data_IF_480284427514
#
_entry.id   IF_480284427514
#
_cell.length_a   1.000
_cell.length_b   1.000
_cell.length_c   1.000
_cell.angle_alpha   90.00
_cell.angle_beta   90.00
_cell.angle_gamma   90.00
#
_symmetry.space_group_name_H-M   'P 1'
#
loop_
_entity.id
_entity.type
_entity.pdbx_description
1 polymer ?
#
# COMPACT_ATOMS: atom_id res chain seq x y z
N UNK A 1 -27.28 11.59 44.02
CA UNK A 1 -27.34 11.42 42.68
C UNK A 1 -26.38 12.44 42.33
N UNK A 2 -24.88 12.96 42.81
CA UNK A 2 -23.93 13.39 41.96
C UNK A 2 -22.75 12.29 41.76
N UNK A 3 -22.86 11.13 41.85
CA UNK A 3 -21.57 10.21 41.52
C UNK A 3 -21.56 9.39 40.23
N UNK A 4 -23.44 9.61 39.38
CA UNK A 4 -23.97 8.44 38.39
C UNK A 4 -23.59 9.79 37.41
N UNK A 5 -23.90 10.95 37.48
CA UNK A 5 -23.39 11.84 35.96
C UNK A 5 -21.79 11.84 35.92
N UNK A 6 -20.77 11.92 36.67
CA UNK A 6 -19.62 11.95 36.17
C UNK A 6 -19.33 10.49 35.69
N UNK A 7 -19.46 9.60 35.85
CA UNK A 7 -19.33 8.46 34.93
C UNK A 7 -20.08 8.77 33.43
N UNK A 8 -21.11 9.21 33.68
CA UNK A 8 -21.88 8.62 31.76
C UNK A 8 -20.87 9.85 31.38
N UNK A 9 -20.62 10.87 31.96
CA UNK A 9 -19.60 11.92 30.85
C UNK A 9 -18.88 11.45 30.52
N UNK A 10 -17.85 11.02 31.58
CA UNK A 10 -16.55 10.52 31.23
C UNK A 10 -16.61 9.29 30.36
N UNK A 11 -17.89 8.38 30.27
CA UNK A 11 -17.89 7.20 29.08
C UNK A 11 -18.25 7.67 27.90
N UNK A 12 -19.33 8.90 27.91
CA UNK A 12 -19.93 9.64 26.62
C UNK A 12 -18.54 10.02 25.91
N UNK A 13 -17.66 10.63 26.48
CA UNK A 13 -15.95 11.44 26.21
C UNK A 13 -15.08 10.44 25.41
N UNK A 14 -15.39 8.79 26.15
CA UNK A 14 -14.19 8.30 25.62
C UNK A 14 -15.11 7.16 24.52
N UNK A 15 -16.48 7.12 24.55
CA UNK A 15 -16.77 6.66 23.30
C UNK A 15 -16.84 7.60 21.98
N UNK A 16 -17.30 9.04 21.75
CA UNK A 16 -16.85 9.82 21.08
C UNK A 16 -15.62 10.06 20.81
N UNK A 17 -14.66 9.94 21.38
CA UNK A 17 -12.85 9.66 21.11
C UNK A 17 -12.78 8.08 20.68
N UNK A 18 -13.55 7.29 21.26
CA UNK A 18 -13.56 6.34 20.72
C UNK A 18 -14.06 6.13 19.36
N UNK A 19 -15.01 6.49 19.42
CA UNK A 19 -15.81 6.62 17.70
C UNK A 19 -15.20 7.52 16.91
N UNK A 20 -14.37 8.54 17.18
CA UNK A 20 -13.70 9.31 15.87
C UNK A 20 -12.59 8.78 16.14
N UNK A 21 -11.96 7.73 16.58
CA UNK A 21 -10.65 6.92 16.38
C UNK A 21 -11.19 5.80 15.31
N UNK A 22 -12.38 5.60 15.44
CA UNK A 22 -12.84 3.82 14.94
C UNK A 22 -13.65 3.82 13.53
N UNK A 23 -13.56 5.05 13.08
CA UNK A 23 -14.17 5.49 11.98
C UNK A 23 -13.27 6.18 11.01
N UNK A 24 -12.10 5.27 10.42
CA UNK A 24 -11.85 5.43 9.31
C UNK A 24 -12.18 3.69 9.06
N UNK A 25 -13.07 3.02 8.58
CA UNK A 25 -13.41 2.03 7.75
C UNK A 25 -11.80 2.40 6.83
N UNK A 26 -10.79 2.04 6.61
CA UNK A 26 -10.50 1.72 5.41
C UNK A 26 -11.39 0.69 4.31
N UNK A 27 -11.89 0.66 2.86
CA UNK A 27 -11.97 0.44 2.56
C UNK A 27 -11.00 -0.83 2.15
N UNK A 28 -11.56 -2.27 2.46
CA UNK A 28 -10.64 -3.23 2.79
C UNK A 28 -9.76 -3.30 1.12
N UNK A 29 -7.96 -3.36 0.90
CA UNK A 29 -7.91 -2.81 -0.29
C UNK A 29 -8.59 -4.45 -1.32
N UNK A 30 -8.77 -4.16 -2.44
CA UNK A 30 -9.50 -5.05 -3.16
C UNK A 30 -8.24 -6.04 -3.99
N UNK A 31 -8.43 -7.20 -3.58
CA UNK A 31 -7.39 -7.87 -3.71
C UNK A 31 -7.77 -8.46 -5.25
N UNK A 32 -6.68 -8.24 -5.96
CA UNK A 32 -7.22 -8.85 -7.82
C UNK A 32 -6.88 -9.98 -7.98
N UNK A 33 -5.26 -10.20 -7.32
CA UNK A 33 -4.80 -11.87 -7.99
C UNK A 33 -4.17 -12.43 -6.48
N UNK A 34 -4.44 -13.75 -6.46
CA UNK A 34 -3.37 -14.52 -5.28
C UNK A 34 -3.20 -15.51 -5.57
N UNK A 35 -2.22 -15.77 -5.72
CA UNK A 35 -1.16 -17.15 -5.85
C UNK A 35 -0.78 -18.00 -4.68
N UNK A 36 -1.12 -19.08 -4.22
CA UNK A 36 -0.37 -19.84 -3.45
C UNK A 36 1.26 -20.61 -3.68
N UNK A 37 2.19 -20.12 -3.30
CA UNK A 37 3.44 -20.85 -3.80
C UNK A 37 3.55 -21.88 -2.98
N UNK A 38 3.06 -23.00 -3.20
CA UNK A 38 3.79 -24.60 -2.07
C UNK A 38 4.89 -25.71 -2.91
N UNK A 39 5.43 -24.54 -3.55
CA UNK A 39 7.02 -25.45 -4.22
C UNK A 39 8.17 -24.44 -3.23
N UNK A 40 9.09 -24.97 -3.24
CA UNK A 40 10.46 -24.55 -3.01
C UNK A 40 10.84 -24.16 -3.75
N UNK A 41 12.03 -23.46 -3.77
CA UNK A 41 13.19 -23.03 -5.16
C UNK A 41 14.05 -22.37 -4.20
N UNK A 42 15.45 -22.23 -5.48
CA UNK A 42 16.48 -20.78 -4.73
C UNK A 42 15.87 -19.77 -5.35
N UNK A 43 15.08 -19.75 -7.14
CA UNK A 43 14.74 -18.72 -6.80
C UNK A 43 13.17 -18.48 -7.69
N UNK A 44 12.51 -17.42 -7.39
CA UNK A 44 11.10 -17.34 -7.26
C UNK A 44 11.04 -15.84 -8.36
N UNK A 45 10.09 -15.99 -9.33
CA UNK A 45 9.84 -15.05 -10.03
C UNK A 45 8.65 -14.84 -10.84
N UNK A 46 8.04 -13.53 -10.57
CA UNK A 46 6.58 -13.17 -10.94
C UNK A 46 7.02 -12.21 -11.84
N UNK A 47 6.14 -12.42 -12.94
CA UNK A 47 5.77 -11.49 -13.89
C UNK A 47 4.38 -11.49 -14.00
N UNK A 48 4.21 -9.59 -14.51
CA UNK A 48 2.93 -9.44 -14.75
C UNK A 48 3.11 -8.44 -15.46
N UNK A 49 2.04 -8.45 -16.62
CA UNK A 49 1.58 -7.39 -17.55
C UNK A 49 0.35 -6.97 -17.65
N UNK A 50 0.03 -5.56 -17.23
CA UNK A 50 -1.38 -4.68 -16.62
C UNK A 50 -1.42 -3.94 -17.57
N UNK A 51 -2.65 -3.18 -17.59
CA UNK A 51 -3.02 -2.04 -18.72
C UNK A 51 -3.61 -1.35 -17.55
N UNK A 52 -3.61 -0.23 -17.15
CA UNK A 52 -3.91 0.82 -15.90
C UNK A 52 -4.96 1.89 -16.53
N UNK A 53 -6.16 1.41 -16.68
CA UNK A 53 -6.89 1.91 -17.50
C UNK A 53 -7.66 3.38 -16.78
N UNK A 54 -7.56 3.48 -15.27
CA UNK A 54 -8.26 4.42 -14.51
C UNK A 54 -6.96 4.18 -13.07
N UNK A 55 -6.44 5.18 -12.39
CA UNK A 55 -5.74 5.27 -10.92
C UNK A 55 -6.46 5.74 -10.02
N UNK A 56 -6.69 7.13 -10.10
CA UNK A 56 -7.22 7.96 -9.52
C UNK A 56 -6.16 8.37 -8.41
N UNK A 57 -6.80 9.50 -7.82
CA UNK A 57 -6.24 10.19 -7.27
C UNK A 57 -5.90 9.52 -5.63
N UNK A 58 -4.39 9.91 -4.84
CA UNK A 58 -4.36 8.61 -3.70
C UNK A 58 -4.33 7.27 -3.85
N UNK A 59 -5.10 6.46 -5.61
CA UNK A 59 -4.79 5.23 -5.42
C UNK A 59 -3.35 4.60 -4.92
N UNK A 60 -3.53 3.56 -4.66
CA UNK A 60 -2.78 2.13 -4.35
C UNK A 60 -2.76 0.92 -5.31
N UNK A 61 -1.57 0.43 -6.39
CA UNK A 61 -1.69 -0.70 -6.92
C UNK A 61 -0.36 -1.28 -6.51
N UNK A 62 -0.40 -2.53 -5.82
CA UNK A 62 0.80 -3.25 -5.21
C UNK A 62 0.81 -4.86 -5.76
N UNK A 63 1.89 -4.66 -6.09
CA UNK A 63 1.80 -6.70 -6.72
C UNK A 63 3.65 -6.94 -5.86
N UNK A 64 3.16 -8.16 -5.02
CA UNK A 64 4.45 -8.36 -4.46
C UNK A 64 4.50 -9.74 -3.90
N UNK A 65 5.37 -10.96 -3.69
CA UNK A 65 5.76 -12.05 -2.73
C UNK A 65 5.69 -11.42 -1.26
N UNK A 66 4.92 -12.69 -0.65
CA UNK A 66 5.09 -12.43 1.00
C UNK A 66 4.68 -13.93 1.17
N UNK A 67 5.32 -13.68 2.59
CA UNK A 67 4.96 -15.34 3.57
C UNK A 67 3.77 -15.10 4.73
N UNK A 68 3.55 -14.20 4.82
CA UNK A 68 2.49 -14.01 5.80
C UNK A 68 2.10 -12.10 6.47
N UNK A 69 2.55 -11.15 5.41
CA UNK A 69 2.00 -9.98 5.57
C UNK A 69 2.89 -9.54 6.40
N UNK A 70 4.28 -9.57 6.81
CA UNK A 70 5.11 -8.51 7.23
C UNK A 70 6.16 -7.95 6.54
N UNK A 71 6.76 -8.60 5.57
CA UNK A 71 7.70 -7.91 4.64
C UNK A 71 7.26 -8.57 3.43
N UNK A 72 7.79 -7.98 2.11
CA UNK A 72 7.20 -8.06 1.07
C UNK A 72 8.44 -7.57 -0.32
N UNK A 73 8.55 -8.36 -0.85
CA UNK A 73 9.15 -8.13 -2.23
C UNK A 73 8.42 -8.31 -3.73
N UNK A 74 8.51 -6.90 -3.94
CA UNK A 74 7.85 -6.45 -5.37
C UNK A 74 7.42 -4.76 -5.35
N UNK A 75 6.64 -4.36 -5.96
CA UNK A 75 6.45 -3.01 -6.45
C UNK A 75 5.16 -2.91 -5.83
N UNK A 76 5.02 -1.40 -5.53
CA UNK A 76 4.23 -0.42 -5.15
C UNK A 76 3.93 0.90 -6.19
N UNK A 77 2.85 1.30 -6.63
CA UNK A 77 2.55 2.35 -7.37
C UNK A 77 1.78 3.66 -6.27
N UNK A 78 1.99 4.76 -6.40
CA UNK A 78 0.85 5.51 -5.52
C UNK A 78 1.25 6.57 -6.05
N UNK A 79 -0.35 7.15 -6.28
CA UNK A 79 -0.55 8.55 -7.35
C UNK A 79 -0.94 9.52 -6.19
N UNK A 80 -0.25 10.56 -6.17
CA UNK A 80 -0.49 12.39 -5.52
C UNK A 80 -1.51 12.48 -5.84
N UNK A 81 -2.09 13.65 -5.62
CA UNK A 81 -3.12 13.95 -5.98
C UNK A 81 -2.52 15.39 -7.09
N UNK A 82 -2.61 15.34 -8.38
CA UNK A 82 -2.38 16.10 -9.45
C UNK A 82 -0.91 15.61 -10.16
N UNK A 83 -0.63 14.54 -9.42
CA UNK A 83 0.96 14.03 -9.81
C UNK A 83 0.76 12.60 -10.54
N UNK A 84 1.75 12.48 -11.16
CA UNK A 84 1.54 10.78 -12.58
C UNK A 84 2.03 9.58 -11.18
N UNK A 85 1.32 8.29 -11.09
CA UNK A 85 1.95 7.42 -10.27
C UNK A 85 3.26 7.33 -10.44
N UNK A 86 3.74 7.17 -9.56
CA UNK A 86 5.02 7.08 -8.80
C UNK A 86 5.28 5.30 -8.65
N UNK A 87 6.09 4.53 -9.13
CA UNK A 87 6.69 3.42 -9.26
C UNK A 87 7.36 3.08 -7.60
N UNK A 88 7.37 2.28 -7.08
CA UNK A 88 8.47 1.83 -5.87
C UNK A 88 8.66 0.59 -5.87
N UNK A 89 10.03 -0.07 -5.65
CA UNK A 89 10.25 -1.06 -5.18
C UNK A 89 10.01 -1.14 -3.61
N UNK A 90 9.33 -2.12 -3.30
CA UNK A 90 9.25 -2.87 -1.91
C UNK A 90 10.19 -4.00 -1.74
N UNK A 91 11.10 -4.16 -0.86
CA UNK A 91 12.35 -4.74 -0.01
C UNK A 91 12.65 -5.06 1.03
N UNK A 92 11.99 -5.74 1.69
CA UNK A 92 11.69 -6.47 3.55
C UNK A 92 11.07 -5.73 3.94
N UNK A 93 10.61 -4.62 4.79
CA UNK A 93 9.58 -4.16 5.72
C UNK A 93 8.73 -3.56 4.33
N UNK A 94 7.01 -3.63 4.76
CA UNK A 94 6.20 -3.26 3.79
C UNK A 94 6.34 -1.55 4.12
N UNK A 95 7.15 -1.21 4.68
CA UNK A 95 6.74 0.32 4.71
C UNK A 95 8.22 0.79 4.26
N UNK A 96 9.30 0.20 3.73
CA UNK A 96 10.48 0.35 3.46
C UNK A 96 10.45 0.57 1.52
N UNK A 97 10.56 1.57 1.16
CA UNK A 97 9.80 1.67 -0.39
C UNK A 97 11.66 2.53 -1.00
N UNK A 98 11.72 1.77 -2.29
CA UNK A 98 13.11 2.70 -3.33
C UNK A 98 11.93 2.93 -4.28
N UNK A 99 12.25 4.16 -4.29
CA UNK A 99 11.53 5.11 -5.94
C UNK A 99 12.26 4.37 -6.88
N UNK A 100 11.60 4.32 -7.96
CA UNK A 100 12.26 3.66 -9.33
C UNK A 100 11.75 4.62 -10.04
N UNK A 101 10.84 4.90 -10.84
CA UNK A 101 10.21 5.70 -11.97
C UNK A 101 8.86 6.34 -11.57
N UNK A 102 8.68 7.53 -12.61
CA UNK A 102 6.93 7.88 -12.70
C UNK A 102 6.73 6.96 -13.92
N UNK A 103 5.27 6.62 -13.49
CA UNK A 103 4.60 5.92 -14.87
C UNK A 103 4.44 6.73 -15.83
N UNK A 104 4.37 6.72 -16.97
CA UNK A 104 4.05 7.41 -18.04
C UNK A 104 3.05 6.97 -19.30
N UNK A 105 3.00 5.54 -19.07
CA UNK A 105 2.04 4.90 -19.82
C UNK A 105 0.82 3.80 -19.05
N UNK A 106 -0.10 3.85 -19.90
CA UNK A 106 -1.06 3.23 -19.02
C UNK A 106 -0.92 1.60 -18.67
N UNK A 107 -0.04 1.34 -20.24
CA UNK A 107 0.68 0.02 -20.12
C UNK A 107 1.97 -0.54 -19.27
N UNK A 108 1.89 -1.35 -18.67
CA UNK A 108 2.99 -1.82 -17.37
C UNK A 108 3.32 -3.41 -17.42
N UNK A 109 4.91 -3.54 -17.71
CA UNK A 109 5.38 -4.85 -17.54
C UNK A 109 6.30 -4.75 -16.99
N UNK A 110 6.07 -5.44 -15.24
CA UNK A 110 7.12 -6.00 -14.53
C UNK A 110 7.55 -7.16 -14.57
N UNK A 111 8.59 -7.69 -14.10
CA UNK A 111 9.27 -8.59 -13.64
C UNK A 111 10.12 -8.49 -12.03
N UNK A 112 9.38 -9.61 -11.27
CA UNK A 112 10.07 -8.86 -10.06
C UNK A 112 10.88 -10.64 -9.72
N UNK A 113 11.92 -10.28 -9.44
CA UNK A 113 12.75 -12.34 -9.29
C UNK A 113 13.48 -11.75 -7.93
N UNK A 114 13.05 -12.79 -7.07
CA UNK A 114 13.36 -13.15 -5.99
C UNK A 114 14.67 -14.04 -5.95
N UNK A 115 15.89 -14.06 -5.35
CA UNK A 115 17.03 -14.81 -5.67
C UNK A 115 17.04 -15.39 -4.29
N UNK A 116 17.08 -16.10 -3.66
CA UNK A 116 17.46 -16.42 -2.18
C UNK A 116 18.95 -16.75 -2.43
N UNK A 117 19.73 -17.48 -3.45
CA UNK A 117 20.80 -18.15 -3.12
C UNK A 117 21.93 -16.60 -3.41
N UNK A 118 21.61 -15.61 -4.18
CA UNK A 118 22.23 -14.27 -3.90
C UNK A 118 22.16 -13.43 -2.81
N UNK A 119 20.71 -13.50 -2.47
CA UNK A 119 19.72 -12.71 -1.27
C UNK A 119 19.92 -11.43 -2.12
N UNK A 120 19.32 -10.93 -3.49
CA UNK A 120 19.18 -9.93 -4.28
C UNK A 120 17.32 -9.84 -4.65
N UNK A 121 16.61 -8.73 -4.53
CA UNK A 121 15.56 -8.66 -5.61
C UNK A 121 15.92 -8.12 -6.76
N UNK A 122 15.78 -8.25 -8.02
CA UNK A 122 15.86 -7.69 -9.40
C UNK A 122 14.43 -7.61 -9.75
N UNK A 123 14.09 -6.01 -9.72
CA UNK A 123 12.83 -5.67 -10.31
C UNK A 123 13.06 -5.01 -12.24
N UNK A 124 12.65 -5.56 -13.03
CA UNK A 124 12.61 -5.05 -13.91
C UNK A 124 11.46 -4.39 -14.34
N UNK A 125 11.21 -3.17 -14.95
CA UNK A 125 10.34 -2.69 -15.24
C UNK A 125 10.85 -1.56 -16.69
N UNK A 126 10.13 -1.43 -17.78
CA UNK A 126 10.01 -0.76 -19.14
C UNK A 126 11.37 -0.66 -19.40
N UNK A 127 11.97 -2.22 -19.68
CA UNK A 127 13.59 -2.76 -20.27
C UNK A 127 15.03 -1.99 -19.30
N UNK A 128 14.38 -1.80 -18.25
CA UNK A 128 15.45 -1.47 -17.00
C UNK A 128 15.42 -2.28 -15.57
N UNK A 129 16.54 -2.88 -15.69
CA UNK A 129 16.65 -3.47 -14.21
C UNK A 129 16.97 -2.85 -13.16
N UNK A 130 16.75 -2.98 -11.60
CA UNK A 130 17.43 -2.24 -10.66
C UNK A 130 17.27 -3.61 -9.75
N UNK A 131 18.81 -3.25 -8.60
CA UNK A 131 19.33 -4.98 -7.96
C UNK A 131 19.25 -4.13 -6.78
N UNK A 132 18.61 -4.99 -5.46
CA UNK A 132 18.22 -4.48 -4.20
C UNK A 132 18.79 -6.25 -3.23
N UNK A 133 20.17 -6.04 -2.57
CA UNK A 133 20.60 -6.51 -1.50
C UNK A 133 19.22 -6.60 -0.61
N UNK A 134 19.03 -8.20 0.32
CA UNK A 134 18.04 -8.49 1.28
C UNK A 134 19.36 -8.43 1.95
N UNK A 135 18.87 -7.46 3.10
CA UNK A 135 19.41 -7.90 4.20
C UNK A 135 18.78 -9.07 5.21
N UNK A 136 17.69 -8.91 5.18
CA UNK A 136 16.58 -9.64 5.70
C UNK A 136 15.74 -11.10 4.69
N UNK A 137 15.74 -11.81 4.82
CA UNK A 137 15.26 -12.68 3.51
C UNK A 137 13.65 -13.51 4.39
N UNK A 138 13.00 -13.75 3.33
CA UNK A 138 11.78 -15.17 3.74
C UNK A 138 11.60 -15.47 2.44
N UNK A 139 11.18 -16.67 2.84
CA UNK A 139 10.96 -18.20 1.51
C UNK A 139 9.11 -17.54 1.26
N UNK A 140 9.03 -17.00 -0.30
CA UNK A 140 8.02 -16.65 -0.82
C UNK A 140 6.89 -18.04 -0.61
N UNK A 141 4.98 -17.36 0.33
CA UNK A 141 4.78 -18.61 0.07
C UNK A 141 2.99 -18.04 -0.65
N UNK A 142 3.23 -16.88 -0.99
CA UNK A 142 2.06 -15.87 -1.72
C UNK A 142 3.05 -14.74 -2.79
N UNK A 143 2.12 -14.97 -3.51
CA UNK A 143 2.48 -13.99 -4.34
C UNK A 143 0.56 -13.22 -4.56
N UNK A 144 0.59 -11.34 -4.42
CA UNK A 144 -0.62 -11.14 -4.56
C UNK A 144 -0.52 -9.73 -5.38
N UNK A 145 -1.69 -9.31 -5.91
CA UNK A 145 -1.84 -8.08 -6.27
C UNK A 145 -3.12 -7.50 -5.78
N UNK A 146 -2.73 -6.49 -5.29
CA UNK A 146 -4.03 -5.36 -4.54
C UNK A 146 -4.25 -4.15 -4.83
N UNK A 147 -5.68 -3.57 -5.29
CA UNK A 147 -5.40 -2.01 -5.44
C UNK A 147 -6.26 -1.71 -4.53
N UNK A 148 -6.26 -0.38 -4.16
CA UNK A 148 -6.55 0.22 -2.93
C UNK A 148 -6.67 1.61 -2.97
N UNK A 149 -6.78 2.30 -2.01
CA UNK A 149 -6.60 3.67 -1.81
C UNK A 149 -6.62 4.47 -0.41
N UNK A 150 -5.68 5.14 -0.42
CA UNK A 150 -4.74 5.56 0.81
C UNK A 150 -6.00 6.40 1.75
N UNK A 151 -6.87 7.04 1.35
CA UNK A 151 -7.99 7.63 2.31
C UNK A 151 -8.90 6.84 2.10
N UNK A 152 -9.05 5.95 1.68
CA UNK A 152 -9.91 4.68 2.35
C UNK A 152 -11.69 4.58 1.83
N UNK A 153 -12.05 5.92 1.33
CA UNK A 153 -13.56 5.99 0.96
C UNK A 153 -14.11 7.05 0.08
N UNK A 154 -13.35 7.78 -0.35
CA UNK A 154 -13.73 8.79 -1.04
C UNK A 154 -12.92 9.01 -2.57
N UNK A 155 -11.72 8.18 -2.94
CA UNK A 155 -11.59 7.91 -3.80
C UNK A 155 -11.35 7.14 -4.14
N UNK A 156 -11.96 6.68 -6.02
CA UNK A 156 -12.21 5.13 -6.94
C UNK A 156 -11.09 5.04 -7.04
N UNK A 157 -10.87 3.23 -6.36
CA UNK A 157 -10.07 2.33 -6.19
C UNK A 157 -9.61 2.70 -7.76
N UNK A 158 -7.93 2.27 -7.92
CA UNK A 158 -7.38 1.87 -9.34
C UNK A 158 -7.98 0.88 -10.31
N UNK A 159 -8.59 1.03 -11.51
CA UNK A 159 -9.19 0.38 -12.63
C UNK A 159 -8.22 -0.42 -13.18
N UNK A 160 -7.52 -1.94 -13.12
CA UNK A 160 -6.79 -2.04 -13.91
C UNK A 160 -6.99 -3.92 -14.42
N UNK A 161 -6.53 -3.69 -15.85
CA UNK A 161 -6.73 -4.76 -16.11
C UNK A 161 -5.49 -6.11 -16.37
N UNK A 162 -5.00 -6.85 -15.38
CA UNK A 162 -3.82 -7.91 -15.00
C UNK A 162 -4.30 -8.91 -16.72
N UNK A 163 -3.40 -8.65 -17.78
CA UNK A 163 -3.70 -8.84 -18.89
C UNK A 163 -2.61 -10.26 -19.53
N UNK A 164 -1.78 -10.77 -18.66
CA UNK A 164 -0.76 -11.57 -18.40
C UNK A 164 -0.08 -11.77 -17.34
N UNK A 165 0.10 -12.81 -16.32
CA UNK A 165 0.50 -13.04 -15.80
C UNK A 165 1.73 -14.42 -15.09
N UNK A 166 2.20 -14.55 -14.29
CA UNK A 166 2.63 -16.22 -14.09
C UNK A 166 3.89 -15.96 -13.07
N UNK A 167 3.55 -16.87 -12.01
CA UNK A 167 4.55 -16.81 -10.92
C UNK A 167 5.39 -18.36 -10.82
N UNK A 168 6.65 -18.29 -10.92
CA UNK A 168 7.14 -19.69 -11.31
C UNK A 168 8.70 -19.50 -10.29
N UNK A 169 8.91 -20.68 -9.67
CA UNK A 169 9.94 -21.15 -8.68
C UNK A 169 10.77 -21.76 -9.67
N UNK A 170 12.20 -21.96 -9.05
CA UNK A 170 13.31 -22.45 -9.81
C UNK A 170 14.27 -22.75 -8.63
N UNK A 171 14.86 -23.88 -8.99
CA UNK A 171 16.05 -24.65 -8.27
C UNK A 171 17.39 -23.58 -8.60
N UNK A 172 17.23 -22.80 -9.36
CA UNK A 172 18.49 -22.43 -10.12
C UNK A 172 18.34 -21.00 -10.31
N UNK A 173 19.45 -20.29 -10.00
CA UNK A 173 19.06 -18.75 -10.36
C UNK A 173 18.63 -17.95 -10.97
N UNK A 174 17.69 -17.20 -11.45
CA UNK A 174 17.15 -16.44 -12.49
C UNK A 174 17.33 -14.90 -12.67
N UNK A 175 18.41 -14.53 -12.10
CA UNK A 175 18.78 -13.52 -12.13
C UNK A 175 19.45 -13.13 -13.59
N UNK A 176 19.75 -13.76 -14.13
CA UNK A 176 20.26 -13.43 -16.14
C UNK A 176 19.11 -14.54 -16.85
N UNK A 177 17.72 -14.39 -16.44
CA UNK A 177 16.51 -14.98 -17.18
C UNK A 177 16.54 -14.01 -18.46
N UNK A 178 16.92 -14.14 -19.66
CA UNK A 178 16.85 -13.19 -20.66
C UNK A 178 15.11 -12.77 -21.10
N UNK A 179 14.26 -13.98 -20.65
CA UNK A 179 12.51 -13.38 -20.93
C UNK A 179 12.54 -13.99 -19.07
N UNK A 180 11.64 -13.36 -18.32
CA UNK A 180 11.18 -13.21 -16.91
C UNK A 180 9.85 -13.91 -17.73
N UNK A 181 9.52 -13.66 -18.46
CA UNK A 181 7.57 -14.18 -18.78
C UNK A 181 7.71 -16.02 -19.61
N UNK A 182 9.01 -16.31 -20.11
CA UNK A 182 9.29 -17.36 -20.71
C UNK A 182 10.99 -18.41 -20.30
N UNK A 183 10.72 -18.39 -18.64
CA UNK A 183 12.21 -18.58 -18.21
C UNK A 183 12.61 -19.66 -18.30
N UNK A 184 13.91 -20.56 -18.80
CA UNK A 184 14.28 -21.37 -19.43
C UNK A 184 13.48 -23.10 -18.76
N UNK A 185 12.90 -24.02 -19.39
CA UNK A 185 11.98 -24.79 -19.06
C UNK A 185 12.82 -25.82 -18.21
N UNK A 186 14.04 -25.92 -18.05
CA UNK A 186 14.73 -27.56 -17.77
C UNK A 186 14.24 -27.41 -16.07
N UNK A 187 14.32 -26.26 -15.11
CA UNK A 187 14.28 -26.33 -13.34
C UNK A 187 13.22 -25.77 -12.82
N UNK A 188 12.35 -25.57 -13.50
CA UNK A 188 11.20 -24.81 -13.62
C UNK A 188 9.56 -25.14 -13.18
N UNK A 189 9.83 -24.79 -12.07
CA UNK A 189 7.97 -24.86 -11.75
C UNK A 189 6.91 -24.04 -11.79
N UNK A 190 6.36 -23.89 -12.70
CA UNK A 190 5.04 -23.38 -12.65
C UNK A 190 4.24 -23.27 -11.01
N UNK A 191 4.34 -21.92 -10.58
CA UNK A 191 3.30 -22.12 -9.09
C UNK A 191 1.71 -21.37 -9.26
N UNK A 192 1.67 -20.77 -10.27
CA UNK A 192 0.35 -19.81 -11.00
C UNK A 192 0.66 -19.26 -12.30
N UNK A 193 -0.70 -19.62 -12.40
CA UNK A 193 -0.94 -18.79 -14.13
C UNK A 193 -0.52 -19.61 -15.33
N UNK A 194 -1.18 -19.63 -16.37
CA UNK A 194 -0.62 -19.02 -17.62
C UNK A 194 -2.76 -18.52 -18.52
N UNK A 195 -3.04 -17.26 -18.95
CA UNK A 195 -3.41 -16.95 -19.80
C UNK A 195 -4.81 -17.06 -19.20
N UNK A 196 -5.47 -16.11 -18.07
CA UNK A 196 -6.79 -15.58 -18.04
C UNK A 196 -6.80 -14.35 -17.88
N UNK A 197 -7.16 -13.12 -18.78
CA UNK A 197 -7.24 -12.01 -17.92
C UNK A 197 -8.28 -11.38 -17.05
N UNK A 198 -7.94 -10.68 -15.81
CA UNK A 198 -8.30 -10.40 -14.93
C UNK A 198 -8.60 -8.91 -15.15
N UNK A 199 -9.53 -8.79 -14.80
CA UNK A 199 -10.35 -7.34 -14.76
C UNK A 199 -11.16 -6.93 -13.47
N UNK A 200 -11.02 -5.52 -12.71
CA UNK A 200 -11.72 -5.49 -11.86
C UNK A 200 -13.22 -4.63 -12.23
N UNK A 201 -14.05 -4.98 -12.05
CA UNK A 201 -15.70 -5.06 -11.86
C UNK A 201 -15.80 -3.69 -11.14
N UNK A 202 -15.28 -2.45 -12.08
CA UNK A 202 -15.46 -1.13 -11.46
C UNK A 202 -15.93 -0.51 -12.90
N UNK A 203 -16.52 0.28 -12.48
CA UNK A 203 -17.51 1.43 -13.65
C UNK A 203 -16.43 2.15 -14.78
N UNK A 204 -16.44 1.88 -16.02
CA UNK A 204 -14.82 2.21 -16.68
C UNK A 204 -14.86 3.89 -16.61
N UNK A 205 -14.57 4.36 -15.84
CA UNK A 205 -13.76 5.74 -16.37
C UNK A 205 -12.13 5.35 -16.59
N UNK A 206 -11.98 5.63 -17.96
CA UNK A 206 -11.00 5.76 -18.57
C UNK A 206 -9.86 7.10 -18.37
N UNK A 207 -8.70 7.06 -17.63
CA UNK A 207 -8.15 8.21 -17.64
C UNK A 207 -7.39 8.97 -18.93
N UNK A 208 -7.06 9.69 -19.40
CA UNK A 208 -6.34 10.67 -20.20
C UNK A 208 -5.14 10.76 -19.66
N UNK A 209 -3.58 10.62 -19.10
CA UNK A 209 -3.11 11.35 -18.83
C UNK A 209 -2.35 12.90 -19.76
N UNK A 210 -2.51 13.82 -18.99
CA UNK A 210 -2.56 14.85 -19.78
C UNK A 210 -0.80 15.58 -18.73
N UNK A 211 -0.70 15.87 -19.14
CA UNK A 211 0.77 16.71 -18.40
C UNK A 211 0.19 17.94 -18.17
N UNK A 212 -0.02 18.13 -16.67
CA UNK A 212 0.04 19.37 -16.30
C UNK A 212 0.51 19.65 -15.53
N UNK A 213 1.35 20.92 -15.93
CA UNK A 213 2.32 21.71 -15.19
C UNK A 213 1.93 22.36 -13.56
N UNK A 214 3.02 21.92 -12.84
CA UNK A 214 2.74 21.99 -11.56
C UNK A 214 1.73 23.16 -11.28
N UNK A 215 0.54 23.52 -10.56
CA UNK A 215 -0.04 24.31 -9.99
C UNK A 215 0.52 23.67 -8.08
N UNK A 216 1.21 24.72 -8.05
CA UNK A 216 2.15 25.17 -6.92
C UNK A 216 1.14 24.90 -5.55
N UNK A 217 0.81 23.77 -4.59
CA UNK A 217 0.14 23.66 -3.97
C UNK A 217 0.48 24.06 -2.44
N UNK A 218 0.53 24.73 -1.94
CA UNK A 218 1.24 25.00 -0.59
C UNK A 218 0.63 24.10 0.69
N UNK A 219 2.02 24.29 1.25
CA UNK A 219 1.89 23.95 2.58
C UNK A 219 0.56 23.67 3.68
N UNK A 220 -0.19 22.83 3.60
CA UNK A 220 -1.20 22.58 4.53
C UNK A 220 -0.71 22.95 5.91
N UNK A 221 -0.24 23.83 6.62
CA UNK A 221 -0.13 24.31 7.47
C UNK A 221 -1.87 24.39 8.16
N UNK A 222 -1.65 23.61 9.20
CA UNK A 222 -2.64 23.70 9.98
C UNK A 222 -2.66 24.89 10.71
N UNK A 223 -3.66 26.05 11.04
CA UNK A 223 -3.21 26.93 11.61
C UNK A 223 -3.02 26.80 12.91
N UNK A 224 -1.59 27.72 13.52
CA UNK A 224 -1.34 27.54 14.66
C UNK A 224 -2.56 27.58 15.67
N UNK A 225 -3.78 28.30 15.52
CA UNK A 225 -4.95 28.67 16.05
C UNK A 225 -5.22 27.14 16.33
N UNK A 226 -5.53 26.01 15.72
CA UNK A 226 -6.38 25.07 15.55
C UNK A 226 -5.26 24.33 17.40
N UNK A 227 -4.52 24.25 16.99
CA UNK A 227 -3.27 23.43 18.18
C UNK A 227 -3.29 24.47 19.24
N UNK A 228 -3.10 26.07 19.50
CA UNK A 228 -3.72 26.83 20.61
C UNK A 228 -5.28 26.83 20.82
N UNK A 229 -5.87 26.39 20.01
CA UNK A 229 -7.39 25.99 21.01
C UNK A 229 -7.35 25.16 21.62
N UNK A 230 -6.94 23.97 21.09
CA UNK A 230 -7.08 22.78 21.81
C UNK A 230 -6.11 22.58 23.12
N UNK A 231 -5.17 23.37 22.90
CA UNK A 231 -4.47 23.42 24.37
C UNK A 231 -5.17 24.57 25.44
N UNK A 232 -5.79 25.58 25.24
CA UNK A 232 -6.88 26.10 25.66
C UNK A 232 -7.72 25.33 26.17
N UNK A 233 -7.97 24.45 26.15
CA UNK A 233 -9.36 24.08 25.96
C UNK A 233 -8.85 22.94 27.72
N UNK A 234 -7.80 22.04 27.11
CA UNK A 234 -6.93 21.21 28.17
C UNK A 234 -6.68 22.01 29.24
N UNK A 235 -6.37 23.23 28.95
CA UNK A 235 -6.15 23.78 30.55
C UNK A 235 -7.49 24.76 31.01
N UNK A 236 -8.27 25.15 30.45
CA UNK A 236 -9.65 25.13 30.79
C UNK A 236 -10.46 23.86 31.70
N UNK A 237 -10.15 22.84 31.09
CA UNK A 237 -10.48 21.62 31.92
C UNK A 237 -9.97 21.47 33.22
N UNK A 238 -8.53 21.57 32.88
CA UNK A 238 -7.18 21.22 34.50
C UNK A 238 -7.43 22.15 35.50
N UNK A 239 -8.19 23.69 34.93
CA UNK A 239 -7.99 24.33 35.80
C UNK A 239 -10.14 24.55 36.47
N UNK A 240 -10.67 23.61 35.81
CA UNK A 240 -12.07 23.68 36.43
C UNK A 240 -12.13 22.59 36.69
N UNK A 241 -11.40 21.23 36.69
CA UNK A 241 -11.05 20.54 37.61
C UNK A 241 -10.45 19.99 38.91
N UNK A 242 -9.26 21.37 38.91
CA UNK A 242 -8.28 21.61 40.08
C UNK A 242 -9.24 22.85 41.09
N UNK A 243 -10.28 23.65 40.42
CA UNK A 243 -11.26 24.46 41.06
C UNK A 243 -12.36 24.11 42.18
N UNK A 244 -12.58 22.96 41.37
CA UNK A 244 -13.52 21.52 41.79
C UNK A 244 -12.82 20.86 42.90
N UNK A 245 -11.84 20.19 43.11
CA UNK A 245 -11.12 19.68 43.91
C UNK A 245 -10.94 20.69 45.32
N UNK A 246 -10.19 21.45 44.78
CA UNK A 246 -9.88 22.42 46.09
C UNK A 246 -11.24 23.24 46.56
N UNK A 247 -12.37 22.61 46.59
CA UNK A 247 -13.56 22.74 47.42
C UNK A 247 -13.82 24.57 46.88
N UNK A 248 -13.51 25.33 45.88
CA UNK A 248 -13.60 26.44 45.89
C UNK A 248 -15.19 26.49 45.00
N UNK A 249 -15.44 25.08 44.43
CA UNK A 249 -16.89 25.17 43.77
C UNK A 249 -17.82 24.06 44.16
N UNK A 250 -17.80 24.25 45.36
CA UNK A 250 -18.82 23.22 45.99
C UNK A 250 -18.96 23.60 47.46
N UNK A 251 -20.07 24.30 48.33
CA UNK A 251 -20.72 24.62 49.17
C UNK A 251 -21.71 25.47 48.53
N UNK A 252 -23.15 25.31 49.63
CA UNK A 252 -24.45 25.72 48.80
C UNK A 252 -24.32 27.04 49.14
#
# INVERSE_FOLDING_TARGET
MRKFTVWFVTILIVIIISASLAETSTGDPLQLLTCGINSFGDSYVAYLDMKINYFGDYGVLAAFFTERGVEAYGIILLKYPGEKPSLYAMVGDQNYWFYLSNVTTGGLNISIVVDLTYRVVKITFSNTSKYFDLSSFFIPRLFTVIAGNVTGRYSLLPNVTIVRYGVYVSNTSLLNAQDPSRPPTSNIMVACGEVTPIQNQTTATTEVWTTTSRVNRGNIVLPKWILLAALVIVALVAVSFMLFISGKIGSP
#
